data_IF_427360473437
#
_entry.id   IF_427360473437
#
_cell.length_a   1.000
_cell.length_b   1.000
_cell.length_c   1.000
_cell.angle_alpha   90.00
_cell.angle_beta   90.00
_cell.angle_gamma   90.00
#
_symmetry.space_group_name_H-M   'P 1'
#
loop_
_entity.id
_entity.type
_entity.pdbx_description
1 polymer ?
#
# COMPACT_ATOMS: atom_id res chain seq x y z
N UNK A 1 -13.53 21.96 48.81
CA UNK A 1 -12.02 21.06 48.77
C UNK A 1 -12.57 19.88 48.78
N UNK A 2 -12.55 19.36 47.84
CA UNK A 2 -12.85 18.01 47.80
C UNK A 2 -11.25 16.48 47.28
N UNK A 3 -11.66 15.83 48.47
CA UNK A 3 -10.09 14.88 48.67
C UNK A 3 -10.19 13.72 47.10
N UNK A 4 -8.84 13.51 46.17
CA UNK A 4 -9.04 12.79 45.27
C UNK A 4 -8.56 11.80 46.29
N UNK A 5 -9.18 10.18 45.72
CA UNK A 5 -8.40 9.12 46.12
C UNK A 5 -7.94 8.22 44.49
N UNK A 6 -6.18 8.29 45.28
CA UNK A 6 -5.31 7.71 44.26
C UNK A 6 -5.77 6.08 43.58
N UNK A 7 -5.54 6.75 42.28
CA UNK A 7 -5.52 4.87 41.85
C UNK A 7 -4.37 4.50 41.63
N UNK A 8 -3.60 3.06 42.39
CA UNK A 8 -2.39 2.58 42.06
C UNK A 8 -3.05 1.27 42.37
N UNK A 9 -3.03 0.56 40.89
CA UNK A 9 -2.55 -0.89 40.88
C UNK A 9 -2.77 -1.48 39.21
N UNK A 10 -1.51 -2.20 39.13
CA UNK A 10 -1.38 -2.73 37.79
C UNK A 10 -2.40 -3.99 38.00
N UNK A 11 -3.08 -4.80 37.09
CA UNK A 11 -3.39 -6.04 37.02
C UNK A 11 -3.01 -6.33 36.17
N UNK A 12 -2.15 -8.15 36.66
CA UNK A 12 -1.51 -8.75 35.66
C UNK A 12 -2.86 -10.06 35.59
N UNK A 13 -2.73 -10.60 34.65
CA UNK A 13 -3.62 -11.35 34.06
C UNK A 13 -3.03 -12.71 34.91
N UNK A 14 -3.91 -13.34 35.39
CA UNK A 14 -3.80 -15.57 35.67
C UNK A 14 -4.83 -16.00 35.06
N UNK A 15 -4.25 -16.36 33.59
CA UNK A 15 -5.17 -17.41 33.01
C UNK A 15 -4.55 -18.55 33.56
N UNK A 16 -5.30 -19.31 33.56
CA UNK A 16 -5.13 -20.89 33.57
C UNK A 16 -5.28 -21.63 32.43
N UNK A 17 -3.63 -22.14 31.67
CA UNK A 17 -3.92 -22.25 30.54
C UNK A 17 -3.79 -23.85 29.94
N UNK A 18 -4.91 -23.97 29.49
CA UNK A 18 -4.64 -25.53 27.98
C UNK A 18 -3.98 -25.07 27.17
N UNK A 19 -3.10 -26.34 27.38
CA UNK A 19 -1.69 -26.98 25.94
C UNK A 19 -2.32 -26.23 24.52
N UNK A 20 -3.72 -26.15 24.19
CA UNK A 20 -4.23 -26.35 22.83
C UNK A 20 -4.35 -24.92 22.83
N UNK A 21 -4.99 -23.49 23.47
CA UNK A 21 -5.01 -22.75 23.37
C UNK A 21 -3.58 -21.62 23.47
N UNK A 22 -2.51 -21.77 23.55
CA UNK A 22 -1.36 -21.34 23.78
C UNK A 22 -0.78 -21.31 22.33
N UNK A 23 -1.16 -22.47 21.80
CA UNK A 23 0.13 -22.73 20.13
C UNK A 23 -0.72 -21.74 19.50
N UNK A 24 -2.31 -21.78 19.22
CA UNK A 24 -3.38 -21.15 18.94
C UNK A 24 -2.83 -19.62 18.89
N UNK A 25 -2.72 -18.92 20.18
CA UNK A 25 -2.60 -17.71 20.63
C UNK A 25 -1.01 -17.54 19.86
N UNK A 26 -0.19 -17.93 20.12
CA UNK A 26 1.10 -18.01 19.48
C UNK A 26 1.49 -17.53 18.09
N UNK A 27 0.56 -18.19 17.33
CA UNK A 27 0.54 -18.45 16.22
C UNK A 27 -0.08 -16.88 15.16
N UNK A 28 -1.58 -16.76 16.28
CA UNK A 28 -2.34 -15.81 15.31
C UNK A 28 -1.42 -14.33 16.10
N UNK A 29 -0.86 -14.42 16.85
CA UNK A 29 0.10 -13.31 17.34
C UNK A 29 1.22 -13.10 16.24
N UNK A 30 1.83 -14.08 16.07
CA UNK A 30 2.92 -13.99 14.88
C UNK A 30 2.49 -13.63 13.32
N UNK A 31 1.44 -14.02 13.09
CA UNK A 31 0.54 -13.75 11.90
C UNK A 31 0.59 -12.23 11.30
N UNK A 32 -0.45 -11.82 12.86
CA UNK A 32 -0.34 -10.22 13.27
C UNK A 32 0.91 -9.36 13.01
N UNK A 33 1.86 -9.94 13.76
CA UNK A 33 3.04 -9.34 13.90
C UNK A 33 3.42 -9.32 12.22
N UNK A 34 3.57 -10.44 11.72
CA UNK A 34 4.02 -10.45 10.18
C UNK A 34 3.04 -9.85 8.91
N UNK A 35 1.70 -9.43 9.72
CA UNK A 35 1.21 -8.86 8.55
C UNK A 35 0.97 -7.18 9.17
N UNK A 36 1.96 -6.71 10.31
CA UNK A 36 2.43 -5.02 10.93
C UNK A 36 3.30 -4.96 9.89
N UNK A 37 4.46 -5.94 10.18
CA UNK A 37 5.92 -6.07 9.40
C UNK A 37 5.73 -5.33 7.85
N UNK A 38 4.57 -6.09 7.30
CA UNK A 38 4.41 -6.21 5.98
C UNK A 38 4.23 -4.97 5.31
N UNK A 39 3.05 -4.14 6.05
CA UNK A 39 2.46 -2.94 6.26
C UNK A 39 2.82 -1.52 6.45
N UNK A 40 3.49 -1.63 7.57
CA UNK A 40 3.78 -0.45 8.51
C UNK A 40 5.40 -0.53 8.34
N UNK A 41 5.54 0.76 7.80
CA UNK A 41 7.73 1.13 7.73
C UNK A 41 7.50 2.39 8.67
N UNK A 42 7.53 2.17 9.74
CA UNK A 42 7.73 3.62 10.63
C UNK A 42 8.70 4.70 10.63
N UNK A 43 9.99 4.28 9.62
CA UNK A 43 11.48 5.19 8.64
C UNK A 43 10.39 5.91 7.96
N UNK A 44 9.42 6.03 7.14
CA UNK A 44 8.92 6.66 5.93
C UNK A 44 7.90 7.56 6.69
N UNK A 45 7.16 7.56 8.05
CA UNK A 45 6.56 8.45 8.82
C UNK A 45 7.82 9.15 9.89
N UNK A 46 8.43 8.67 10.56
CA UNK A 46 9.46 9.21 11.18
C UNK A 46 10.67 9.61 10.60
N UNK A 47 10.53 10.29 9.18
CA UNK A 47 11.60 10.89 8.15
C UNK A 47 12.16 12.09 8.90
N UNK A 48 11.56 12.86 9.58
CA UNK A 48 12.17 14.04 10.63
C UNK A 48 13.06 13.79 11.93
N UNK A 49 13.12 12.11 12.14
CA UNK A 49 14.20 11.48 13.31
C UNK A 49 15.50 11.29 12.13
N UNK A 50 16.74 12.24 12.25
CA UNK A 50 17.62 11.17 11.76
C UNK A 50 18.15 10.15 12.06
N UNK A 51 19.04 9.50 11.29
CA UNK A 51 19.61 7.80 12.12
C UNK A 51 18.75 7.18 12.49
N UNK A 52 17.25 7.20 12.08
CA UNK A 52 16.98 6.10 12.49
C UNK A 52 17.28 4.28 12.08
N UNK A 53 17.99 3.43 13.08
CA UNK A 53 18.81 2.33 12.43
C UNK A 53 17.87 1.11 12.34
N UNK A 54 17.88 0.24 11.49
CA UNK A 54 16.91 -1.13 11.77
C UNK A 54 16.61 -1.49 13.28
N UNK A 55 17.99 -2.17 13.97
CA UNK A 55 17.40 -2.44 15.30
C UNK A 55 16.77 -1.21 16.67
N UNK A 56 16.38 -0.15 16.02
CA UNK A 56 15.35 1.01 17.09
C UNK A 56 14.36 0.50 16.16
N UNK A 57 14.01 0.20 14.31
CA UNK A 57 12.97 -0.56 14.46
C UNK A 57 11.88 -1.87 14.31
N UNK A 58 13.22 -2.43 14.35
CA UNK A 58 12.68 -3.58 15.05
C UNK A 58 12.13 -3.71 16.59
N UNK A 59 12.70 -2.55 17.53
CA UNK A 59 12.08 -2.64 18.52
C UNK A 59 11.19 -2.24 18.69
N UNK A 60 10.40 -1.47 18.01
CA UNK A 60 9.02 -0.77 17.96
C UNK A 60 8.43 -1.69 17.65
N UNK A 61 8.57 -2.98 17.00
CA UNK A 61 7.79 -4.40 16.38
C UNK A 61 8.00 -5.38 17.95
N UNK A 62 9.28 -5.27 18.70
CA UNK A 62 9.17 -5.66 20.06
C UNK A 62 10.51 -6.84 20.26
N UNK A 63 11.13 -6.77 18.62
CA UNK A 63 11.93 -7.66 18.10
C UNK A 63 13.26 -7.60 18.00
N UNK A 64 13.86 -8.37 18.07
CA UNK A 64 15.70 -7.93 18.08
C UNK A 64 15.53 -8.08 16.45
N UNK A 65 16.67 -7.68 16.34
CA UNK A 65 17.17 -6.96 15.00
C UNK A 65 17.07 -8.17 13.61
N UNK A 66 17.51 -9.14 14.26
CA UNK A 66 17.91 -10.80 13.87
C UNK A 66 16.45 -11.09 13.29
N UNK A 67 15.54 -11.14 13.94
CA UNK A 67 13.78 -11.33 13.85
C UNK A 67 13.31 -10.32 13.11
N UNK A 68 13.71 -9.31 12.99
CA UNK A 68 13.41 -8.34 12.05
C UNK A 68 13.60 -8.89 10.97
N UNK A 69 15.17 -8.33 10.64
CA UNK A 69 15.72 -9.12 9.03
C UNK A 69 14.87 -10.33 8.48
N UNK A 70 15.26 -11.38 9.56
CA UNK A 70 14.73 -12.53 8.99
C UNK A 70 13.07 -12.82 8.56
N UNK A 71 12.65 -12.13 9.20
CA UNK A 71 11.15 -11.92 8.32
C UNK A 71 11.26 -10.55 6.70
N UNK A 72 11.85 -9.74 6.91
CA UNK A 72 11.92 -9.09 5.83
C UNK A 72 12.60 -9.61 4.65
N UNK A 73 13.45 -10.30 4.89
CA UNK A 73 14.50 -11.45 4.16
C UNK A 73 13.22 -12.28 3.27
N UNK A 74 12.20 -12.95 4.22
CA UNK A 74 11.51 -13.91 3.67
C UNK A 74 10.29 -12.98 2.67
N UNK A 75 9.51 -11.86 3.09
CA UNK A 75 8.44 -11.19 2.41
C UNK A 75 10.32 -10.79 0.90
N UNK A 76 10.99 -10.50 0.97
CA UNK A 76 11.68 -10.21 -0.35
C UNK A 76 12.20 -11.80 -0.80
N UNK A 77 12.56 -12.60 -0.38
CA UNK A 77 12.10 -14.05 -1.35
C UNK A 77 11.44 -14.23 -1.72
N UNK A 78 9.77 -14.18 -1.38
CA UNK A 78 8.63 -14.35 -1.64
C UNK A 78 8.31 -13.41 -3.13
N UNK A 79 8.74 -12.04 -3.22
CA UNK A 79 8.94 -11.40 -3.91
C UNK A 79 9.58 -11.93 -5.09
N UNK A 80 10.69 -12.35 -4.96
CA UNK A 80 11.80 -12.91 -5.82
C UNK A 80 10.84 -14.19 -6.47
N UNK A 81 10.36 -15.23 -6.07
CA UNK A 81 9.54 -16.14 -5.93
C UNK A 81 8.57 -15.82 -6.96
N UNK A 82 7.43 -15.06 -6.75
CA UNK A 82 6.32 -14.61 -7.21
C UNK A 82 6.70 -13.61 -8.66
N UNK A 83 7.42 -12.89 -8.52
CA UNK A 83 8.41 -12.24 -9.90
C UNK A 83 9.12 -13.21 -11.00
N UNK A 84 9.67 -14.48 -10.53
CA UNK A 84 10.09 -14.98 -11.52
C UNK A 84 9.16 -16.20 -11.95
N UNK A 85 7.76 -16.47 -10.86
CA UNK A 85 6.64 -17.08 -11.56
C UNK A 85 5.71 -16.17 -12.64
N UNK A 86 5.84 -14.94 -12.16
CA UNK A 86 5.50 -13.63 -13.60
C UNK A 86 6.12 -14.37 -14.74
N UNK A 87 7.04 -14.38 -14.84
CA UNK A 87 8.51 -14.26 -15.80
C UNK A 87 8.41 -15.11 -16.82
N UNK A 88 8.00 -16.49 -15.80
CA UNK A 88 7.87 -17.52 -16.65
C UNK A 88 6.30 -17.78 -17.40
N UNK A 89 5.27 -16.74 -17.33
CA UNK A 89 4.62 -16.25 -18.58
C UNK A 89 5.42 -15.35 -19.87
N UNK A 90 5.40 -16.09 -20.56
CA UNK A 90 6.22 -15.33 -22.25
C UNK A 90 5.37 -14.65 -22.20
N UNK A 91 4.02 -13.72 -21.91
CA UNK A 91 3.15 -12.47 -22.40
C UNK A 91 3.52 -11.18 -21.23
N UNK A 92 3.74 -11.78 -20.39
CA UNK A 92 4.24 -10.65 -18.91
C UNK A 92 6.01 -10.49 -19.47
N UNK A 93 6.45 -11.56 -19.76
CA UNK A 93 8.41 -11.57 -20.20
C UNK A 93 8.13 -10.30 -21.10
N UNK A 94 7.38 -10.78 -22.48
CA UNK A 94 7.57 -9.83 -23.61
C UNK A 94 7.07 -8.53 -23.06
N UNK A 95 6.00 -8.48 -22.06
CA UNK A 95 5.77 -6.98 -21.67
C UNK A 95 6.99 -6.39 -20.97
N UNK A 96 7.66 -6.74 -19.92
CA UNK A 96 8.89 -6.06 -19.60
C UNK A 96 9.81 -6.06 -20.43
N UNK A 97 10.08 -6.40 -21.56
CA UNK A 97 11.12 -6.32 -22.09
C UNK A 97 10.67 -5.03 -23.17
N UNK A 98 9.30 -4.92 -23.23
CA UNK A 98 8.72 -3.41 -24.15
C UNK A 98 8.64 -2.06 -23.51
N UNK A 99 8.83 -2.80 -22.05
CA UNK A 99 8.37 -1.42 -20.81
C UNK A 99 8.91 -0.02 -21.42
N UNK A 100 8.64 0.96 -21.44
CA UNK A 100 9.29 2.72 -22.16
C UNK A 100 9.99 2.71 -20.80
N UNK A 101 10.70 2.48 -20.07
CA UNK A 101 11.61 2.56 -19.13
C UNK A 101 13.23 2.38 -19.84
N UNK A 102 13.64 3.75 -19.66
CA UNK A 102 14.86 3.77 -19.84
C UNK A 102 16.29 3.52 -18.87
N UNK A 103 17.43 2.68 -19.54
CA UNK A 103 18.32 2.20 -18.16
C UNK A 103 18.74 4.28 -17.51
N UNK A 104 18.89 3.59 -15.97
CA UNK A 104 19.13 4.76 -15.20
C UNK A 104 17.65 5.25 -14.68
N UNK A 105 16.47 5.30 -15.40
CA UNK A 105 15.32 6.18 -14.89
C UNK A 105 14.84 5.62 -13.72
N UNK A 106 13.96 6.85 -12.79
CA UNK A 106 13.69 6.54 -11.63
C UNK A 106 12.38 6.26 -12.13
N UNK A 107 11.39 4.95 -11.11
CA UNK A 107 9.94 4.73 -11.40
C UNK A 107 9.55 4.94 -9.77
N UNK A 108 8.52 5.85 -9.18
CA UNK A 108 8.51 6.45 -8.11
C UNK A 108 6.67 6.03 -7.78
N UNK A 109 6.32 5.65 -7.04
CA UNK A 109 5.19 4.72 -6.63
C UNK A 109 5.20 5.40 -5.23
N UNK A 110 4.24 6.65 -5.47
CA UNK A 110 3.62 7.44 -4.55
C UNK A 110 2.31 6.75 -4.23
N UNK A 111 1.85 6.55 -3.07
CA UNK A 111 0.72 5.50 -2.69
C UNK A 111 0.14 5.69 -1.34
N UNK A 112 -0.87 4.69 -1.39
CA UNK A 112 -0.93 3.91 0.22
C UNK A 112 -0.72 2.42 0.60
N UNK A 113 -1.19 2.19 1.65
CA UNK A 113 -0.94 0.36 1.77
C UNK A 113 -0.39 -0.05 1.19
N UNK A 114 -1.69 -0.58 -0.32
CA UNK A 114 -1.56 -1.06 -1.40
C UNK A 114 0.12 -1.20 -2.20
N UNK A 115 0.78 0.13 -2.04
CA UNK A 115 1.95 0.80 -2.41
C UNK A 115 2.57 0.66 -1.66
N UNK A 116 2.54 0.51 -0.25
CA UNK A 116 3.34 0.50 0.66
C UNK A 116 4.08 -1.08 1.23
N UNK A 117 3.16 -2.00 0.76
CA UNK A 117 3.14 -3.17 1.35
C UNK A 117 4.41 -3.99 0.43
N UNK A 118 5.20 -4.86 1.12
CA UNK A 118 6.30 -5.52 1.13
C UNK A 118 6.48 -6.12 -0.30
N UNK A 119 5.00 -6.65 -0.23
CA UNK A 119 4.83 -7.55 -1.57
C UNK A 119 4.02 -7.17 -2.78
N UNK A 120 4.23 -5.45 -2.56
CA UNK A 120 3.36 -4.71 -3.55
C UNK A 120 3.30 -5.11 -4.87
N UNK A 121 2.40 -4.93 -6.11
CA UNK A 121 2.70 -4.09 -7.76
C UNK A 121 4.44 -3.88 -7.98
N UNK A 122 4.50 -2.97 -7.03
CA UNK A 122 5.98 -2.12 -7.24
C UNK A 122 6.94 -2.80 -7.17
N UNK A 123 6.84 -3.94 -5.95
CA UNK A 123 8.38 -4.56 -5.22
C UNK A 123 8.39 -5.88 -6.56
N UNK A 124 7.06 -6.15 -7.11
CA UNK A 124 7.05 -7.24 -8.24
C UNK A 124 7.49 -6.73 -9.17
N UNK A 125 7.40 -5.64 -9.47
CA UNK A 125 7.81 -4.79 -10.94
C UNK A 125 8.84 -4.69 -10.70
N UNK A 126 10.02 -3.84 -9.46
CA UNK A 126 11.05 -3.98 -9.73
C UNK A 126 11.79 -5.30 -9.60
N UNK A 127 11.33 -5.81 -9.07
CA UNK A 127 12.15 -7.57 -8.57
C UNK A 127 12.08 -8.37 -10.25
N UNK A 128 11.25 -8.08 -10.86
CA UNK A 128 10.83 -8.72 -12.32
C UNK A 128 12.25 -7.85 -13.27
N UNK A 129 11.98 -6.53 -13.22
CA UNK A 129 13.24 -5.91 -14.17
C UNK A 129 14.67 -6.34 -13.32
N UNK A 130 14.77 -6.54 -11.98
CA UNK A 130 15.87 -6.85 -12.24
C UNK A 130 16.29 -8.02 -12.50
N UNK A 131 15.43 -9.04 -12.49
CA UNK A 131 15.73 -10.79 -13.20
C UNK A 131 15.74 -10.28 -14.89
N UNK A 132 15.08 -9.54 -15.34
CA UNK A 132 14.64 -9.26 -16.53
C UNK A 132 16.09 -8.68 -17.27
N UNK A 133 15.82 -7.69 -16.52
CA UNK A 133 16.71 -5.94 -17.48
C UNK A 133 17.73 -5.65 -16.49
N UNK A 134 18.50 -6.44 -16.02
CA UNK A 134 19.34 -6.09 -15.09
C UNK A 134 20.31 -4.86 -15.21
N UNK A 135 20.91 -4.89 -16.56
CA UNK A 135 21.70 -3.73 -17.40
C UNK A 135 21.27 -2.49 -17.67
N UNK A 136 19.53 -1.90 -17.28
CA UNK A 136 19.03 -0.87 -17.35
C UNK A 136 18.99 -0.18 -16.38
N UNK A 137 19.27 -0.97 -15.02
CA UNK A 137 19.36 0.00 -13.85
C UNK A 137 18.31 0.75 -13.55
N UNK A 138 17.14 0.70 -13.72
CA UNK A 138 15.88 1.12 -13.65
C UNK A 138 15.90 1.45 -12.24
N UNK A 139 15.68 2.66 -11.21
CA UNK A 139 15.25 2.55 -9.46
C UNK A 139 14.31 2.80 -9.42
N UNK A 140 13.18 1.12 -9.06
CA UNK A 140 11.75 1.56 -8.22
C UNK A 140 11.68 1.98 -6.83
N UNK A 141 11.19 3.28 -6.74
CA UNK A 141 11.55 3.61 -5.85
C UNK A 141 9.60 3.25 -5.09
N UNK A 142 9.80 2.92 -3.85
CA UNK A 142 8.52 2.87 -2.80
C UNK A 142 8.21 3.93 -2.04
N UNK A 143 7.23 4.78 -2.14
CA UNK A 143 7.25 6.20 -2.08
C UNK A 143 5.32 5.87 -0.94
N UNK A 144 5.18 4.88 -0.85
CA UNK A 144 4.27 4.45 -0.94
C UNK A 144 4.18 4.18 1.01
N UNK A 145 3.12 4.78 1.89
CA UNK A 145 2.75 4.97 3.65
C UNK A 145 1.32 4.35 4.10
N UNK A 146 1.25 3.46 4.66
CA UNK A 146 0.24 2.86 5.17
C UNK A 146 -0.79 3.96 5.63
N UNK A 147 -2.29 3.65 5.36
CA UNK A 147 -3.48 4.92 6.05
C UNK A 147 -3.04 5.98 5.29
N UNK A 148 -2.67 6.02 4.37
CA UNK A 148 -2.17 7.21 3.50
C UNK A 148 -3.18 8.06 3.05
N UNK A 149 -3.31 9.23 3.45
CA UNK A 149 -4.74 9.91 2.31
C UNK A 149 -3.72 10.71 1.21
N UNK A 150 -5.04 11.16 0.17
CA UNK A 150 -4.37 12.50 -0.84
C UNK A 150 -3.80 13.65 0.18
N UNK A 151 -4.45 14.10 1.18
CA UNK A 151 -4.24 15.34 1.80
C UNK A 151 -2.79 15.19 2.55
N UNK A 152 -2.13 14.19 2.77
CA UNK A 152 -1.01 13.30 3.39
C UNK A 152 0.23 13.21 2.01
N UNK A 153 -0.14 12.55 1.21
CA UNK A 153 0.63 12.41 0.15
C UNK A 153 1.42 13.94 -0.52
N UNK A 154 -0.01 14.32 -0.53
CA UNK A 154 0.40 16.35 -1.06
C UNK A 154 1.13 16.47 -0.12
N UNK A 155 1.20 16.52 1.56
CA UNK A 155 2.57 17.16 2.23
C UNK A 155 3.54 16.58 1.94
N UNK A 156 4.09 15.24 1.69
CA UNK A 156 5.35 14.82 1.71
C UNK A 156 5.67 15.09 -0.03
N UNK A 157 4.87 15.47 -0.84
CA UNK A 157 4.85 14.96 -2.44
C UNK A 157 6.66 15.66 -2.57
N UNK A 158 7.23 17.56 -2.42
CA UNK A 158 7.94 18.17 -2.75
C UNK A 158 9.25 17.08 -2.04
N UNK A 159 9.19 16.83 -1.12
CA UNK A 159 10.56 15.48 -0.61
C UNK A 159 10.95 14.15 -1.06
N UNK A 160 9.69 13.96 -1.68
CA UNK A 160 9.38 12.90 -2.61
C UNK A 160 10.04 13.42 -4.38
N UNK A 161 9.69 14.55 -4.74
CA UNK A 161 9.82 14.63 -6.02
C UNK A 161 11.29 15.42 -6.34
N UNK A 162 11.88 15.65 -5.01
CA UNK A 162 13.63 15.47 -4.76
C UNK A 162 14.19 14.56 -5.54
N UNK A 163 13.71 13.12 -5.71
CA UNK A 163 14.75 12.38 -6.31
C UNK A 163 14.19 12.46 -7.63
N UNK A 164 13.55 13.12 -8.12
CA UNK A 164 13.66 13.69 -9.91
C UNK A 164 12.98 12.24 -10.40
N UNK A 165 11.95 11.83 -10.37
CA UNK A 165 11.78 10.96 -11.38
C UNK A 165 11.25 10.88 -12.59
N UNK A 166 11.20 10.16 -13.17
CA UNK A 166 11.31 10.11 -14.82
C UNK A 166 9.56 9.55 -14.86
N UNK A 167 9.23 8.98 -14.01
CA UNK A 167 7.59 8.29 -13.61
C UNK A 167 7.52 8.26 -12.35
N UNK A 168 5.98 9.14 -12.37
CA UNK A 168 5.20 8.99 -11.48
C UNK A 168 3.69 7.79 -10.81
N UNK A 169 3.79 7.10 -10.21
CA UNK A 169 2.66 5.90 -10.36
C UNK A 169 2.13 6.62 -9.22
N UNK A 170 0.79 7.04 -8.97
CA UNK A 170 -0.15 7.89 -7.73
C UNK A 170 -1.35 6.52 -7.83
N UNK A 171 -0.78 5.62 -6.72
CA UNK A 171 -2.07 5.07 -6.27
C UNK A 171 -2.61 5.21 -4.82
N UNK A 172 -2.92 6.55 -4.72
CA UNK A 172 -3.51 6.99 -3.48
C UNK A 172 -5.04 7.45 -3.76
N UNK A 173 -6.01 7.59 -2.29
CA UNK A 173 -7.45 7.65 -2.06
C UNK A 173 -7.87 6.43 -1.64
N UNK A 174 -7.95 5.44 -1.40
CA UNK A 174 -8.91 4.58 -0.54
C UNK A 174 -9.22 4.97 0.44
N UNK A 175 -8.36 5.37 1.47
CA UNK A 175 -8.09 5.86 2.88
C UNK A 175 -8.67 7.10 2.62
N UNK A 176 -8.90 8.11 1.97
CA UNK A 176 -9.71 9.40 1.72
C UNK A 176 -11.34 9.44 2.34
N UNK A 177 -12.06 7.88 1.41
CA UNK A 177 -13.20 7.63 1.59
C UNK A 177 -13.66 6.13 2.96
N UNK A 178 -12.44 6.26 3.71
CA UNK A 178 -12.48 5.42 4.97
C UNK A 178 -13.29 6.47 5.51
N UNK A 179 -14.43 6.22 6.44
CA UNK A 179 -15.60 6.43 7.32
C UNK A 179 -14.88 6.08 8.58
N UNK A 180 -15.19 7.08 9.55
CA UNK A 180 -15.16 6.57 11.03
C UNK A 180 -16.17 7.25 11.77
N UNK A 181 -16.26 6.52 12.67
CA UNK A 181 -17.56 6.43 13.27
C UNK A 181 -18.91 6.24 13.36
N UNK A 182 -19.79 5.52 14.08
CA UNK A 182 -20.99 4.97 13.59
C UNK A 182 -22.03 6.17 14.52
N UNK A 183 -22.52 6.35 13.77
CA UNK A 183 -23.77 6.32 12.72
C UNK A 183 -23.65 7.65 11.84
N UNK A 184 -23.24 8.68 11.81
CA UNK A 184 -22.97 9.57 10.87
C UNK A 184 -20.95 9.60 10.21
N UNK A 185 -20.78 8.54 10.05
CA UNK A 185 -19.60 8.22 9.69
C UNK A 185 -19.13 9.33 8.53
N UNK A 186 -18.27 10.39 9.07
CA UNK A 186 -17.82 11.23 7.36
C UNK A 186 -16.82 10.32 6.84
N UNK A 187 -16.54 11.03 5.64
CA UNK A 187 -14.87 9.96 5.02
C UNK A 187 -14.09 10.81 5.54
N UNK A 188 -12.69 10.53 5.63
CA UNK A 188 -11.53 11.13 5.88
C UNK A 188 -11.42 12.55 5.26
N UNK A 189 -11.54 12.57 4.35
CA UNK A 189 -11.28 13.65 3.15
C UNK A 189 -12.69 13.57 2.44
N UNK A 190 -13.20 14.76 2.47
CA UNK A 190 -14.33 14.61 1.28
C UNK A 190 -13.98 14.49 0.33
N UNK A 191 -14.67 14.22 -0.88
CA UNK A 191 -14.33 13.84 -2.65
C UNK A 191 -14.32 15.21 -3.12
N UNK A 192 -14.50 16.37 -2.92
CA UNK A 192 -13.95 17.83 -3.51
C UNK A 192 -12.57 17.94 -2.68
N UNK A 193 -12.48 17.73 -1.37
CA UNK A 193 -11.03 17.89 -0.98
C UNK A 193 -10.18 16.99 -2.08
N UNK A 194 -9.76 15.82 -1.79
CA UNK A 194 -9.79 14.78 -2.54
C UNK A 194 -9.78 15.11 -4.50
N UNK A 195 -10.36 16.41 -4.97
CA UNK A 195 -9.88 16.25 -6.09
C UNK A 195 -8.89 17.91 -6.70
N UNK A 196 -9.50 18.53 -5.56
CA UNK A 196 -7.77 19.73 -5.08
C UNK A 196 -6.98 18.83 -5.07
N UNK A 197 -6.93 17.96 -3.63
CA UNK A 197 -5.37 17.67 -3.44
C UNK A 197 -4.66 16.23 -5.10
N UNK A 198 -5.65 15.89 -5.56
CA UNK A 198 -5.25 15.06 -7.08
C UNK A 198 -4.81 16.29 -7.93
N UNK A 199 -5.46 17.50 -7.87
CA UNK A 199 -5.09 18.27 -9.03
C UNK A 199 -3.67 19.17 -8.41
N UNK A 200 -3.77 19.45 -7.30
CA UNK A 200 -2.38 19.98 -6.90
C UNK A 200 -1.16 19.02 -6.59
N UNK A 201 -1.40 17.50 -6.70
CA UNK A 201 -0.26 16.89 -6.76
C UNK A 201 -0.03 16.72 -8.64
N UNK A 202 -0.96 16.71 -9.54
CA UNK A 202 -0.49 16.44 -10.57
C UNK A 202 0.49 17.81 -11.13
N UNK A 203 -0.16 19.33 -10.60
CA UNK A 203 0.11 20.02 -11.02
C UNK A 203 1.88 20.37 -10.18
N UNK A 204 2.22 20.12 -9.32
CA UNK A 204 3.10 20.04 -8.27
C UNK A 204 4.35 19.24 -9.03
N UNK A 205 3.58 17.71 -9.62
CA UNK A 205 5.09 16.95 -10.25
C UNK A 205 5.37 17.21 -11.98
N UNK A 206 4.45 17.97 -12.57
CA UNK A 206 4.24 18.19 -13.41
C UNK A 206 5.23 19.80 -13.83
N UNK A 207 5.72 20.67 -12.76
CA UNK A 207 6.20 21.76 -12.54
C UNK A 207 7.37 21.29 -12.18
N UNK A 208 7.91 20.38 -10.97
CA UNK A 208 8.75 20.51 -10.92
C UNK A 208 9.80 19.08 -11.49
N UNK A 209 9.16 18.30 -12.23
CA UNK A 209 9.27 17.55 -13.01
C UNK A 209 9.15 17.44 -14.72
N UNK A 210 9.94 16.11 -15.33
CA UNK A 210 9.58 15.74 -16.29
C UNK A 210 8.73 14.36 -16.44
N UNK A 211 8.38 13.90 -15.06
CA UNK A 211 7.86 12.63 -14.80
C UNK A 211 7.04 12.08 -15.40
N UNK A 212 6.51 11.32 -16.46
CA UNK A 212 5.14 10.94 -16.65
C UNK A 212 4.15 10.23 -15.64
N UNK A 213 3.44 10.98 -15.48
CA UNK A 213 2.72 10.13 -14.63
C UNK A 213 1.33 9.68 -15.03
N UNK A 214 0.85 8.52 -13.90
CA UNK A 214 -0.04 7.38 -14.21
C UNK A 214 -0.94 7.71 -12.97
N UNK A 215 -1.95 7.34 -12.91
CA UNK A 215 -3.25 6.84 -11.37
C UNK A 215 -3.87 5.59 -12.39
N UNK A 216 -3.75 5.37 -10.66
CA UNK A 216 -4.46 3.93 -10.64
C UNK A 216 -5.24 4.10 -9.73
N UNK A 217 -6.30 4.22 -10.66
CA UNK A 217 -7.82 4.06 -9.92
C UNK A 217 -7.89 2.38 -8.35
N UNK A 218 -8.38 3.06 -7.26
CA UNK A 218 -8.38 1.53 -6.05
C UNK A 218 -9.66 1.07 -6.42
N UNK A 219 -9.39 -0.32 -6.23
CA UNK A 219 -10.09 -1.77 -6.50
C UNK A 219 -11.51 -1.24 -5.33
N UNK A 220 -12.50 -1.77 -5.78
CA UNK A 220 -13.60 -1.64 -4.67
C UNK A 220 -13.14 -2.75 -4.03
N UNK A 221 -13.96 -2.54 -1.47
CA UNK A 221 -13.92 -3.46 -1.24
C UNK A 221 -14.91 -4.50 -1.43
N UNK A 222 -14.78 -5.61 -0.34
CA UNK A 222 -15.63 -6.55 -0.20
C UNK A 222 -16.02 -6.11 1.31
N UNK A 223 -17.47 -5.77 0.90
CA UNK A 223 -18.07 -5.09 2.26
C UNK A 223 -18.56 -6.18 3.22
N UNK A 224 -18.68 -7.08 2.84
CA UNK A 224 -18.89 -8.03 3.74
C UNK A 224 -17.94 -8.76 4.57
N UNK A 225 -16.14 -8.52 4.29
CA UNK A 225 -15.06 -9.28 5.13
C UNK A 225 -14.77 -7.17 5.83
N UNK A 226 -15.04 -6.22 4.97
CA UNK A 226 -15.07 -5.13 6.00
C UNK A 226 -15.63 -4.66 7.39
N UNK A 227 -17.24 -5.30 7.22
CA UNK A 227 -17.89 -5.74 8.19
C UNK A 227 -17.64 -6.55 9.25
N UNK A 228 -17.47 -7.49 8.86
CA UNK A 228 -16.79 -8.54 9.85
C UNK A 228 -15.54 -8.60 10.26
N UNK A 229 -14.53 -6.98 10.10
CA UNK A 229 -13.05 -7.28 10.17
C UNK A 229 -13.11 -6.86 12.05
N UNK A 230 -12.89 -7.77 13.19
CA UNK A 230 -12.74 -7.51 14.26
C UNK A 230 -11.80 -5.89 14.73
N UNK A 231 -11.02 -5.43 13.97
CA UNK A 231 -10.45 -4.58 13.95
C UNK A 231 -10.79 -3.18 13.69
N UNK A 232 -11.81 -3.24 12.24
CA UNK A 232 -12.73 -2.38 11.86
C UNK A 232 -13.47 -2.15 12.76
N UNK A 233 -14.10 -3.20 13.46
CA UNK A 233 -15.25 -2.76 13.81
C UNK A 233 -15.18 -2.25 15.21
N UNK A 234 -13.83 -2.67 15.79
CA UNK A 234 -13.32 -1.96 17.31
C UNK A 234 -12.78 -0.58 17.37
N UNK A 235 -12.61 -0.23 16.03
CA UNK A 235 -11.99 1.57 15.60
C UNK A 235 -13.41 1.97 15.08
N UNK A 236 -14.24 1.51 14.64
CA UNK A 236 -15.20 2.31 13.96
C UNK A 236 -15.17 2.58 12.29
N UNK A 237 -14.27 2.16 11.68
CA UNK A 237 -13.59 2.36 10.60
C UNK A 237 -14.12 1.36 9.40
N UNK A 238 -14.85 2.04 8.30
CA UNK A 238 -15.41 1.16 7.08
C UNK A 238 -15.19 2.19 5.87
N UNK A 239 -15.19 1.31 4.86
CA UNK A 239 -15.03 1.38 3.48
C UNK A 239 -16.54 1.51 2.63
N UNK A 240 -17.11 2.25 1.95
CA UNK A 240 -18.14 1.97 1.27
C UNK A 240 -17.95 2.23 -0.36
N UNK A 241 -18.22 1.23 -1.15
CA UNK A 241 -18.04 1.09 -2.06
C UNK A 241 -18.67 2.63 -3.31
N UNK A 242 -19.29 3.00 -2.78
CA UNK A 242 -20.23 4.24 -3.31
C UNK A 242 -19.70 5.26 -3.45
N UNK A 243 -18.77 5.38 -2.50
CA UNK A 243 -17.66 6.14 -2.09
C UNK A 243 -16.35 6.29 -3.04
N UNK A 244 -16.05 4.85 -3.08
CA UNK A 244 -15.16 4.36 -3.67
C UNK A 244 -16.14 4.26 -5.36
N UNK A 245 -16.34 4.02 -6.14
CA UNK A 245 -16.96 3.95 -7.47
C UNK A 245 -17.08 5.85 -7.43
N UNK A 246 -17.36 6.75 -6.69
CA UNK A 246 -17.46 8.17 -6.56
C UNK A 246 -15.86 8.56 -6.74
N UNK A 247 -14.97 8.14 -6.00
CA UNK A 247 -13.72 8.50 -6.29
C UNK A 247 -12.91 7.69 -7.77
N UNK A 248 -13.18 6.83 -8.26
CA UNK A 248 -12.94 6.23 -9.09
C UNK A 248 -13.54 7.38 -10.31
N UNK A 249 -14.29 7.44 -10.32
CA UNK A 249 -15.24 8.37 -11.33
C UNK A 249 -14.55 10.06 -11.31
N UNK A 250 -14.25 10.17 -10.40
CA UNK A 250 -13.44 11.34 -10.32
C UNK A 250 -12.05 11.21 -11.13
N UNK A 251 -11.25 9.85 -10.41
CA UNK A 251 -9.98 9.53 -11.37
C UNK A 251 -10.34 9.88 -12.44
N UNK A 252 -11.43 8.83 -13.26
CA UNK A 252 -11.54 8.47 -14.59
C UNK A 252 -11.85 10.15 -15.58
N UNK A 253 -12.08 11.26 -15.36
CA UNK A 253 -12.40 12.30 -15.79
C UNK A 253 -11.45 13.06 -15.87
N UNK A 254 -10.20 12.57 -14.79
CA UNK A 254 -8.79 13.60 -14.82
C UNK A 254 -8.07 13.51 -16.32
N UNK A 255 -7.45 14.60 -16.55
CA UNK A 255 -7.03 14.15 -17.53
C UNK A 255 -5.47 13.74 -17.39
N UNK A 256 -5.11 12.93 -17.79
CA UNK A 256 -4.07 11.74 -17.94
C UNK A 256 -4.05 10.47 -18.65
N UNK A 257 -3.15 9.86 -17.90
CA UNK A 257 -3.08 8.27 -18.15
C UNK A 257 -3.56 7.46 -16.58
N UNK A 258 -4.62 6.75 -17.10
CA UNK A 258 -5.58 5.99 -15.98
C UNK A 258 -5.20 4.46 -16.35
N UNK A 259 -4.94 3.83 -14.86
CA UNK A 259 -5.16 2.69 -15.00
C UNK A 259 -6.25 1.99 -13.96
N UNK A 260 -7.13 1.53 -13.94
CA UNK A 260 -8.66 1.29 -13.50
C UNK A 260 -9.08 -0.12 -13.25
N UNK A 261 -8.61 0.06 -11.68
CA UNK A 261 -8.54 -1.47 -11.09
C UNK A 261 -9.97 -1.57 -10.41
N UNK A 262 -10.92 -0.76 -10.53
CA UNK A 262 -12.37 -1.33 -10.41
C UNK A 262 -12.89 -2.11 -11.61
N UNK A 263 -12.72 -1.85 -12.59
CA UNK A 263 -12.70 -2.59 -13.77
C UNK A 263 -12.19 -3.94 -13.61
N UNK A 264 -10.59 -4.09 -13.81
CA UNK A 264 -10.13 -5.24 -13.21
C UNK A 264 -10.64 -6.41 -12.14
N UNK A 265 -10.85 -5.92 -10.55
CA UNK A 265 -11.06 -6.30 -9.79
C UNK A 265 -12.38 -6.82 -10.13
N UNK A 266 -13.85 -6.77 -10.36
CA UNK A 266 -14.75 -6.40 -10.36
C UNK A 266 -15.49 -5.29 -9.75
N UNK A 267 -17.17 -5.61 -9.78
CA UNK A 267 -17.94 -5.07 -9.77
C UNK A 267 -19.34 -6.48 -8.72
N UNK A 268 -19.38 -7.26 -8.18
CA UNK A 268 -18.49 -7.02 -6.63
C UNK A 268 -16.75 -7.27 -6.94
N UNK A 269 -15.94 -7.27 -5.85
CA UNK A 269 -14.73 -7.68 -6.05
C UNK A 269 -14.59 -8.97 -5.92
N UNK A 270 -13.70 -9.26 -6.74
CA UNK A 270 -13.28 -10.49 -7.08
C UNK A 270 -12.65 -11.03 -5.35
N UNK A 271 -13.23 -12.28 -4.17
CA UNK A 271 -12.43 -11.82 -3.05
C UNK A 271 -11.10 -12.78 -2.98
N UNK A 272 -10.76 -13.24 -4.03
CA UNK A 272 -9.62 -14.05 -4.31
C UNK A 272 -8.26 -12.88 -3.79
N UNK A 273 -9.06 -12.01 -4.78
CA UNK A 273 -7.82 -10.83 -5.16
C UNK A 273 -7.54 -9.96 -4.11
N UNK A 274 -8.63 -10.10 -3.02
CA UNK A 274 -8.11 -9.07 -1.88
C UNK A 274 -7.95 -10.31 -0.74
N UNK A 275 -6.88 -9.80 0.36
CA UNK A 275 -7.15 -10.36 2.21
C UNK A 275 -8.22 -10.37 2.54
N UNK A 276 -8.03 -11.05 3.65
CA UNK A 276 -9.43 -11.48 4.37
C UNK A 276 -9.97 -10.55 4.97
N UNK A 277 -9.49 -9.09 5.05
CA UNK A 277 -10.10 -8.15 5.27
C UNK A 277 -10.44 -7.43 4.59
N UNK A 278 -10.64 -7.63 3.10
CA UNK A 278 -11.79 -7.04 2.23
C UNK A 278 -10.83 -5.66 1.62
N UNK A 279 -9.94 -5.66 2.05
CA UNK A 279 -9.72 -3.76 1.74
C UNK A 279 -8.43 -4.43 0.92
N UNK A 280 -7.26 -4.48 1.05
CA UNK A 280 -5.85 -4.68 0.59
C UNK A 280 -5.81 -5.47 -0.29
N UNK A 281 -5.33 -5.80 -1.71
CA UNK A 281 -4.95 -6.49 -2.36
C UNK A 281 -4.52 -7.66 -1.85
N UNK A 282 -4.54 -8.97 -2.20
CA UNK A 282 -3.94 -10.35 -1.93
C UNK A 282 -2.32 -10.82 -2.51
N UNK A 283 -1.70 -11.37 -2.34
CA UNK A 283 -0.73 -11.61 -3.37
C UNK A 283 -0.96 -11.63 -4.75
N UNK A 284 -2.02 -12.34 -5.02
CA UNK A 284 -3.19 -12.67 -6.11
C UNK A 284 -3.71 -11.48 -6.74
N UNK A 285 -3.84 -10.45 -6.02
CA UNK A 285 -4.36 -8.68 -6.15
C UNK A 285 -3.34 -8.17 -6.62
N UNK A 286 -1.97 -8.01 -5.92
CA UNK A 286 -0.93 -7.95 -6.19
C UNK A 286 -0.15 -8.03 -7.75
N UNK A 287 -0.03 -9.30 -7.97
CA UNK A 287 -0.05 -10.06 -8.91
C UNK A 287 -0.82 -9.19 -10.40
N UNK A 288 -1.89 -9.56 -10.30
CA UNK A 288 -2.67 -8.66 -11.11
C UNK A 288 -2.52 -7.30 -11.37
N UNK A 289 -2.17 -6.45 -10.57
CA UNK A 289 -2.26 -5.47 -10.80
C UNK A 289 -0.77 -5.10 -10.90
N UNK A 290 0.09 -5.74 -11.05
CA UNK A 290 1.28 -5.19 -12.05
C UNK A 290 1.13 -5.88 -13.00
N UNK A 291 0.57 -7.20 -13.60
CA UNK A 291 0.35 -7.19 -15.43
C UNK A 291 -0.82 -6.49 -15.68
N UNK A 292 -1.83 -5.23 -15.29
CA UNK A 292 -2.55 -4.70 -15.59
C UNK A 292 -1.77 -3.79 -15.96
N UNK A 293 -0.46 -3.12 -15.37
CA UNK A 293 -0.10 -1.89 -15.38
C UNK A 293 1.15 -2.10 -16.59
N UNK A 294 1.78 -2.93 -16.53
CA UNK A 294 2.91 -3.78 -17.62
C UNK A 294 2.03 -3.30 -18.71
N UNK A 295 0.79 -3.95 -19.10
CA UNK A 295 -0.16 -4.06 -20.07
C UNK A 295 -0.39 -2.53 -20.50
N UNK A 296 -0.82 -1.69 -19.79
CA UNK A 296 -1.64 -0.74 -19.71
C UNK A 296 -0.04 0.32 -20.65
N UNK A 297 1.18 0.44 -19.85
CA UNK A 297 1.93 0.97 -19.86
C UNK A 297 2.53 0.88 -21.64
N UNK A 298 2.46 -0.49 -21.88
CA UNK A 298 2.67 -0.60 -23.11
C UNK A 298 1.77 -0.52 -24.02
N UNK A 299 0.84 -0.11 -24.06
CA UNK A 299 -0.57 -0.17 -25.26
C UNK A 299 -0.73 1.48 -24.92
N UNK A 300 0.01 2.38 -24.17
CA UNK A 300 -0.09 3.82 -23.90
C UNK A 300 1.19 4.55 -24.46
N UNK A 301 2.20 3.38 -25.32
CA UNK A 301 3.45 3.86 -25.61
C UNK A 301 3.78 3.37 -27.08
N UNK A 302 2.55 2.65 -27.61
CA UNK A 302 2.80 2.41 -29.47
C UNK A 302 1.55 3.31 -29.73
#
# INVERSE_FOLDING_TARGET
>A
MGCCPSLSTPFFFKGTEKKGELYNMTTIHQQQLEKLIQFQHPEKILDFLPGLTETQIATLFQLDTADYQRLKSRFQEQVRETAQSLLDDAAFADGIDRLPFQPGEIVLGLGESSTDDLLSWLELLRQAFELRRPHDQVRFVNAGVSGQTTTQALRSLTATLLQKPNWLICFVGANDVQRIGFPLAKSLVSLEETARNVAAIQHLAATQTKARQIWIIPPLVVSERIAANPFFQRLQLTWNNEDLIALGDLLRRKSGDVLDLQALFGNPTSPDLMYPDGLHPSLAGQQAIVRALVKHLIERNT
#
